data_IF_593786555502
#
_entry.id   IF_593786555502
#
_cell.length_a   1.000
_cell.length_b   1.000
_cell.length_c   1.000
_cell.angle_alpha   90.00
_cell.angle_beta   90.00
_cell.angle_gamma   90.00
#
_symmetry.space_group_name_H-M   'P 1'
#
loop_
_entity.id
_entity.type
_entity.pdbx_description
1 polymer ?
#
# COMPACT_ATOMS: atom_id res chain seq x y z
N UNK A 1 10.51 -9.06 -0.85
CA UNK A 1 9.62 -8.81 -1.72
C UNK A 1 8.78 -7.09 -0.30
N UNK A 2 8.01 -7.91 0.71
CA UNK A 2 7.86 -6.65 1.50
C UNK A 2 8.47 -5.76 2.05
N UNK A 3 9.48 -5.33 1.98
CA UNK A 3 10.83 -4.35 2.79
C UNK A 3 10.76 -3.36 1.14
N UNK A 4 10.24 -4.13 0.25
CA UNK A 4 10.40 -3.16 -1.19
C UNK A 4 9.07 -2.77 -1.31
N UNK A 5 8.39 -3.14 -0.96
CA UNK A 5 6.49 -2.40 -1.16
C UNK A 5 6.74 -1.44 0.53
N UNK A 6 7.12 -1.72 1.13
CA UNK A 6 7.47 -0.74 2.45
C UNK A 6 8.06 0.44 1.86
N UNK A 7 8.92 0.56 1.18
CA UNK A 7 9.83 1.86 0.58
C UNK A 7 9.06 2.46 -0.60
N UNK A 8 8.40 1.84 -1.58
CA UNK A 8 7.27 2.61 -2.12
C UNK A 8 6.25 2.95 -1.46
N UNK A 9 5.76 2.66 -0.89
CA UNK A 9 4.48 3.24 0.23
C UNK A 9 4.92 4.18 0.47
N UNK A 10 5.86 3.89 1.45
CA UNK A 10 7.14 5.45 2.36
C UNK A 10 6.69 6.86 1.24
N UNK A 11 7.51 6.49 0.05
CA UNK A 11 7.42 8.00 -1.12
C UNK A 11 5.67 8.18 -1.65
N UNK A 12 4.98 7.65 -0.93
CA UNK A 12 3.67 8.16 -1.23
C UNK A 12 3.41 8.92 0.04
N UNK A 13 3.65 7.92 1.25
CA UNK A 13 3.19 8.32 2.30
C UNK A 13 3.81 9.89 2.66
N UNK A 14 5.10 10.42 2.05
CA UNK A 14 5.57 11.17 2.95
C UNK A 14 5.39 12.55 1.36
N UNK A 15 4.87 12.26 0.20
CA UNK A 15 4.36 13.16 -0.66
C UNK A 15 3.58 14.10 -0.52
N UNK A 16 4.10 15.75 -0.16
CA UNK A 16 2.54 16.31 -0.08
C UNK A 16 1.69 17.23 -0.46
N UNK A 17 2.27 16.20 -2.33
CA UNK A 17 1.37 16.36 -3.27
C UNK A 17 0.52 15.17 -3.28
N UNK A 18 0.16 14.37 -2.50
CA UNK A 18 -0.99 13.38 -2.12
C UNK A 18 -2.00 13.84 -1.47
N UNK A 19 -3.54 13.25 -1.49
CA UNK A 19 -4.25 13.76 -0.52
C UNK A 19 -4.13 12.70 0.41
N UNK A 20 -4.12 13.84 1.87
CA UNK A 20 -4.19 13.39 3.38
C UNK A 20 -4.81 11.89 3.30
N UNK A 21 -5.74 11.37 2.96
CA UNK A 21 -6.39 10.17 3.28
C UNK A 21 -5.32 9.22 2.72
N UNK A 22 -5.39 9.40 1.24
CA UNK A 22 -4.48 8.54 1.05
C UNK A 22 -3.03 8.02 1.31
N UNK A 23 -2.55 9.31 1.94
CA UNK A 23 -1.44 8.98 2.88
C UNK A 23 -1.51 7.80 4.16
N UNK A 24 -2.59 8.30 4.67
CA UNK A 24 -3.26 8.04 6.06
C UNK A 24 -3.12 5.97 6.07
N UNK A 25 -3.72 5.85 4.42
CA UNK A 25 -3.64 4.41 4.32
C UNK A 25 -2.49 4.00 3.95
N UNK A 26 -1.87 4.76 3.46
CA UNK A 26 -0.21 3.90 3.00
C UNK A 26 0.13 3.70 3.99
N UNK A 27 0.37 4.71 5.28
CA UNK A 27 1.30 4.42 6.52
C UNK A 27 0.54 3.29 7.12
N UNK A 28 -1.15 3.12 7.05
CA UNK A 28 -1.50 2.05 7.92
C UNK A 28 -1.03 0.57 7.45
N UNK A 29 -1.08 0.66 5.89
CA UNK A 29 -0.67 -0.61 4.88
C UNK A 29 0.68 -0.50 5.28
N UNK A 30 1.89 0.52 5.49
CA UNK A 30 3.56 0.21 6.25
C UNK A 30 3.00 -0.75 7.59
N UNK A 31 2.27 -0.21 8.06
CA UNK A 31 2.15 -1.07 9.44
C UNK A 31 1.62 -2.37 9.51
N UNK A 32 0.32 -2.63 9.00
CA UNK A 32 0.03 -3.83 8.69
C UNK A 32 1.15 -4.97 8.22
N UNK A 33 1.93 -4.48 7.27
CA UNK A 33 3.20 -5.26 6.43
C UNK A 33 4.03 -6.12 7.89
N UNK A 34 4.24 -4.57 8.83
CA UNK A 34 5.40 -4.88 9.42
C UNK A 34 4.69 -5.63 10.63
N UNK A 35 3.40 -6.24 10.96
CA UNK A 35 2.98 -6.74 11.92
C UNK A 35 3.46 -8.10 11.66
N UNK A 36 4.50 -8.79 12.38
CA UNK A 36 4.74 -10.26 12.46
C UNK A 36 4.44 -11.31 13.11
N UNK A 37 2.93 -10.58 14.27
CA UNK A 37 2.08 -11.50 14.57
C UNK A 37 1.09 -12.37 13.48
N UNK A 38 1.05 -11.82 12.29
CA UNK A 38 0.00 -12.23 11.38
C UNK A 38 0.76 -13.05 10.29
N UNK A 39 -0.02 -13.97 9.47
CA UNK A 39 0.56 -15.39 8.86
C UNK A 39 0.67 -13.83 7.18
N UNK A 40 1.86 -14.28 6.34
CA UNK A 40 2.20 -13.11 4.96
C UNK A 40 1.05 -13.19 4.44
N UNK A 41 0.00 -14.53 4.06
CA UNK A 41 -1.61 -14.49 3.21
C UNK A 41 -2.13 -13.27 4.00
N UNK A 42 -2.56 -13.55 5.27
CA UNK A 42 -3.43 -12.42 5.55
C UNK A 42 -3.14 -11.29 5.72
N UNK A 43 -1.68 -10.72 6.02
CA UNK A 43 -1.18 -9.25 5.86
C UNK A 43 -1.47 -8.65 4.30
N UNK A 44 -0.81 -9.65 3.32
CA UNK A 44 -0.86 -9.19 2.28
C UNK A 44 -2.55 -9.15 1.31
N UNK A 45 -3.14 -9.93 2.00
CA UNK A 45 -4.65 -9.67 1.46
C UNK A 45 -5.04 -8.00 2.45
N UNK A 46 -4.91 -7.86 3.09
CA UNK A 46 -5.36 -7.02 3.77
C UNK A 46 -4.93 -5.80 3.38
N UNK A 47 -3.61 -5.48 3.46
CA UNK A 47 -3.28 -4.47 2.40
C UNK A 47 -3.54 -4.81 1.12
N UNK A 48 -3.63 -5.35 0.02
CA UNK A 48 -4.33 -5.25 -1.22
C UNK A 48 -5.39 -4.66 -1.34
N UNK A 49 -6.35 -4.96 -0.28
CA UNK A 49 -7.83 -4.22 -0.14
C UNK A 49 -8.06 -2.59 0.13
N UNK A 50 -7.00 -2.33 0.60
CA UNK A 50 -6.90 -1.58 1.37
C UNK A 50 -6.07 -0.19 0.70
N UNK A 51 -4.71 -1.22 -0.59
CA UNK A 51 -4.55 -0.09 -1.26
C UNK A 51 -5.22 0.24 -2.96
N UNK A 52 -6.29 -1.08 -2.61
CA UNK A 52 -7.35 -1.01 -3.96
C UNK A 52 -7.76 0.19 -3.46
N UNK A 53 -8.62 0.91 -2.33
CA UNK A 53 -9.59 1.66 -2.04
C UNK A 53 -8.80 3.02 -2.15
N UNK A 54 -7.37 3.17 -2.02
CA UNK A 54 -6.41 4.15 -2.35
C UNK A 54 -6.24 4.76 -3.77
N UNK A 55 -6.35 3.71 -4.03
CA UNK A 55 -6.30 3.54 -6.25
C UNK A 55 -7.30 3.85 -6.56
N UNK A 56 -8.15 3.23 -6.07
CA UNK A 56 -9.94 3.89 -6.57
C UNK A 56 -10.35 5.36 -6.12
N UNK A 57 -9.82 5.73 -5.23
CA UNK A 57 -10.23 7.26 -4.62
C UNK A 57 -10.30 8.22 -6.15
N UNK A 58 -11.42 9.03 -6.62
CA UNK A 58 -10.79 9.93 -7.44
C UNK A 58 -9.65 10.87 -7.57
N UNK A 59 -9.20 11.50 -6.01
CA UNK A 59 -8.87 12.42 -5.82
C UNK A 59 -7.14 12.05 -5.84
N UNK A 60 -7.05 10.48 -5.79
CA UNK A 60 -5.67 9.86 -6.18
C UNK A 60 -5.30 10.54 -7.28
N UNK A 61 -4.09 10.89 -7.25
CA UNK A 61 -2.90 11.53 -8.24
C UNK A 61 -2.61 10.12 -9.15
N UNK A 62 -2.16 10.40 -10.49
CA UNK A 62 -1.58 9.39 -11.63
C UNK A 62 -0.14 8.74 -10.72
N UNK A 63 0.61 9.62 -10.36
CA UNK A 63 2.32 8.90 -10.03
C UNK A 63 1.66 8.16 -9.00
N UNK A 64 1.10 8.32 -8.12
CA UNK A 64 0.64 7.84 -6.32
C UNK A 64 -0.32 6.30 -6.92
N UNK A 65 -1.18 6.29 -8.03
CA UNK A 65 -2.11 5.23 -8.55
C UNK A 65 -1.58 4.25 -8.84
N UNK A 66 -0.01 5.06 -9.65
CA UNK A 66 1.19 4.11 -10.16
C UNK A 66 1.88 3.28 -9.27
N UNK A 67 2.34 3.33 -8.55
CA UNK A 67 3.22 3.14 -7.01
C UNK A 67 2.10 2.01 -5.74
N UNK A 68 1.38 2.54 -6.00
CA UNK A 68 0.08 1.42 -5.51
C UNK A 68 0.02 0.40 -5.88
N UNK A 69 -0.40 0.11 -7.67
CA UNK A 69 -0.23 -0.79 -8.33
C UNK A 69 0.30 -1.78 -8.10
N UNK A 70 2.36 -0.75 -8.41
CA UNK A 70 3.11 -1.67 -8.67
C UNK A 70 3.14 -2.26 -6.82
N UNK A 71 3.18 -1.62 -6.04
CA UNK A 71 2.70 -2.83 -4.66
C UNK A 71 2.16 -3.85 -4.43
N UNK A 72 0.72 -3.86 -5.45
CA UNK A 72 -0.35 -4.50 -5.28
C UNK A 72 -0.05 -5.88 -6.06
N UNK A 73 1.01 -5.49 -6.83
CA UNK A 73 1.49 -7.01 -7.80
C UNK A 73 2.79 -7.02 -7.30
N UNK A 74 3.58 -6.73 -6.47
CA UNK A 74 4.60 -7.02 -5.14
C UNK A 74 3.79 -7.84 -4.55
N UNK A 75 2.50 -7.52 -3.88
CA UNK A 75 2.14 -8.11 -2.62
C UNK A 75 0.97 -9.55 -3.32
N UNK A 76 0.88 -9.59 -4.22
CA UNK A 76 -0.01 -10.90 -4.77
C UNK A 76 0.46 -11.87 -4.87
N UNK A 77 1.85 -12.17 -5.45
CA UNK A 77 2.00 -13.43 -5.11
C UNK A 77 2.21 -13.73 -3.59
N UNK A 78 2.46 -13.20 -2.40
CA UNK A 78 2.34 -13.28 -0.87
C UNK A 78 1.27 -13.66 -0.48
N UNK A 79 -0.32 -13.51 -1.23
CA UNK A 79 -1.99 -13.66 -1.01
C UNK A 79 -2.59 -14.92 -1.10
N UNK A 80 -1.45 -16.17 -1.73
CA UNK A 80 -1.71 -17.17 -2.15
C UNK A 80 -1.32 -18.37 -0.88
#
# INVERSE_FOLDING_TARGET
>A
MIKQACIILNMVSEDTSVPRNIRRITNQVIEILNDSRQPYALRSSNAISLLDEAATDPNCPMHARTKIWQVITILEPLNK
#
